data_IF_795923154657
#
_entry.id   IF_795923154657
#
_cell.length_a   1.000
_cell.length_b   1.000
_cell.length_c   1.000
_cell.angle_alpha   90.00
_cell.angle_beta   90.00
_cell.angle_gamma   90.00
#
_symmetry.space_group_name_H-M   'P 1'
#
loop_
_entity.id
_entity.type
_entity.pdbx_description
1 polymer ?
#
# COMPACT_ATOMS: atom_id res chain seq x y z
N UNK A 1 7.30 -6.43 16.09
CA UNK A 1 6.54 -6.40 14.39
C UNK A 1 6.52 -5.16 13.95
N UNK A 2 5.94 -4.30 14.35
CA UNK A 2 5.35 -2.64 14.50
C UNK A 2 6.53 -1.78 13.88
N UNK A 3 7.94 -1.92 13.88
CA UNK A 3 8.72 -0.93 13.63
C UNK A 3 9.08 -1.72 12.16
N UNK A 4 9.51 -2.46 11.55
CA UNK A 4 9.43 -2.49 10.59
C UNK A 4 8.69 -2.61 9.15
N UNK A 5 7.62 -2.63 9.48
CA UNK A 5 6.49 -2.22 8.35
C UNK A 5 6.54 -0.56 8.26
N UNK A 6 6.64 0.18 9.08
CA UNK A 6 6.82 1.39 9.27
C UNK A 6 7.87 2.10 8.47
N UNK A 7 9.26 1.29 8.68
CA UNK A 7 10.14 1.86 7.59
C UNK A 7 10.18 1.27 6.49
N UNK A 8 9.07 0.44 5.95
CA UNK A 8 9.19 -0.09 3.98
C UNK A 8 8.41 0.56 3.86
N UNK A 9 7.33 1.18 4.35
CA UNK A 9 6.34 2.62 3.84
C UNK A 9 6.68 3.83 3.76
N UNK A 10 8.35 4.05 4.85
CA UNK A 10 8.78 5.19 4.34
C UNK A 10 9.73 5.35 3.47
N UNK A 11 10.02 4.18 2.47
CA UNK A 11 11.01 3.94 1.48
C UNK A 11 9.79 4.32 -0.06
N UNK A 12 8.63 4.24 -0.06
CA UNK A 12 7.74 4.60 -1.07
C UNK A 12 7.07 5.41 -1.17
N UNK A 13 6.97 6.14 0.34
CA UNK A 13 6.64 7.33 0.11
C UNK A 13 6.99 8.44 -0.78
N UNK A 14 6.47 9.54 -1.50
CA UNK A 14 7.27 10.83 -2.08
C UNK A 14 7.35 10.18 -3.55
N UNK A 15 7.46 9.25 -4.10
CA UNK A 15 7.46 8.83 -5.69
C UNK A 15 6.17 7.95 -6.11
N UNK A 16 5.98 8.62 -7.29
CA UNK A 16 4.36 7.77 -7.76
C UNK A 16 5.08 6.61 -8.36
N UNK A 17 5.59 5.43 -8.22
CA UNK A 17 5.80 3.73 -8.84
C UNK A 17 4.21 3.21 -9.30
N UNK A 18 4.17 2.87 -10.40
CA UNK A 18 3.60 1.96 -11.16
C UNK A 18 3.18 0.37 -10.11
N UNK A 19 3.93 0.07 -9.34
CA UNK A 19 3.92 -0.96 -8.56
C UNK A 19 4.62 -1.16 -7.97
N UNK A 20 4.32 -1.44 -6.14
CA UNK A 20 5.04 -1.91 -5.04
C UNK A 20 4.92 -3.13 -4.54
N UNK A 21 6.32 -3.40 -5.26
CA UNK A 21 6.79 -4.61 -4.92
C UNK A 21 7.55 -5.08 -3.81
N UNK A 22 7.86 -3.88 -3.13
CA UNK A 22 8.93 -4.24 -2.00
C UNK A 22 7.79 -4.28 -0.42
N UNK A 23 6.15 -4.28 -0.94
CA UNK A 23 5.57 -4.29 0.16
C UNK A 23 5.00 -5.47 0.28
N UNK A 24 5.24 -6.56 0.97
CA UNK A 24 4.41 -8.17 0.59
C UNK A 24 3.42 -8.26 0.87
N UNK A 25 2.79 -7.67 2.03
CA UNK A 25 1.59 -7.34 2.44
C UNK A 25 0.47 -6.59 2.08
N UNK A 26 0.69 -5.91 0.84
CA UNK A 26 0.31 -4.86 0.18
C UNK A 26 -0.42 -5.34 -0.99
N UNK A 27 -2.09 -5.24 -0.55
CA UNK A 27 -2.63 -5.28 -2.17
C UNK A 27 -2.78 -4.13 -2.94
N UNK A 28 -1.66 -4.10 -4.13
CA UNK A 28 -2.15 -2.74 -5.18
C UNK A 28 -3.49 -2.64 -5.91
N UNK A 29 -3.92 -1.46 -6.06
CA UNK A 29 -5.76 -1.40 -6.44
C UNK A 29 -4.81 -1.34 -8.31
N UNK A 30 -5.91 -1.61 -8.89
CA UNK A 30 -5.72 -2.25 -10.65
C UNK A 30 -4.96 -0.70 -11.14
N UNK A 31 -5.52 0.12 -10.58
CA UNK A 31 -5.27 1.80 -10.92
C UNK A 31 -3.83 2.56 -9.86
N UNK A 32 -3.43 2.02 -8.99
CA UNK A 32 -2.59 2.37 -8.35
C UNK A 32 -1.38 3.00 -9.57
N UNK A 33 -0.82 4.07 -8.79
CA UNK A 33 0.60 4.42 -9.53
C UNK A 33 0.11 4.88 -11.24
N UNK A 34 -0.63 4.47 -11.87
CA UNK A 34 -1.24 5.01 -12.93
C UNK A 34 -1.91 6.56 -13.45
N UNK A 35 -2.64 6.84 -14.61
CA UNK A 35 -2.92 8.00 -15.10
C UNK A 35 -4.46 8.17 -14.24
N UNK A 36 -5.00 7.07 -13.44
CA UNK A 36 -5.79 7.08 -12.75
C UNK A 36 -6.22 7.03 -11.34
N UNK A 37 -4.72 7.04 -10.83
CA UNK A 37 -4.13 6.89 -9.72
C UNK A 37 -5.09 7.92 -8.61
N UNK A 38 -5.57 8.94 -8.78
CA UNK A 38 -6.39 9.94 -8.12
C UNK A 38 -7.95 9.30 -7.66
N UNK A 39 -8.26 8.20 -8.71
CA UNK A 39 -9.76 7.76 -8.19
C UNK A 39 -9.39 6.47 -6.80
N UNK A 40 -8.59 6.17 -7.04
CA UNK A 40 -7.71 5.00 -5.79
C UNK A 40 -7.79 5.76 -4.42
N UNK A 41 -8.18 4.89 -3.88
CA UNK A 41 -8.44 5.22 -2.27
C UNK A 41 -7.61 4.03 -1.62
N UNK A 42 -6.35 4.62 -0.61
CA UNK A 42 -5.65 3.58 -0.04
C UNK A 42 -6.68 2.94 1.72
N UNK A 43 -7.10 1.99 1.81
CA UNK A 43 -7.18 1.26 3.32
C UNK A 43 -6.53 1.03 3.86
N UNK A 44 -6.11 1.71 5.25
CA UNK A 44 -5.05 1.09 6.28
C UNK A 44 -6.03 0.82 7.19
N UNK A 45 -5.80 -0.73 7.82
CA UNK A 45 -6.45 -1.76 8.20
C UNK A 45 -5.69 -1.63 9.29
N UNK A 46 -5.98 -2.34 10.49
CA UNK A 46 -5.63 -2.34 12.26
C UNK A 46 -5.34 -4.04 12.07
N UNK A 47 -4.15 -3.93 11.60
CA UNK A 47 -4.27 -5.98 11.66
C UNK A 47 -4.75 -6.86 10.37
N UNK A 48 -4.24 -7.65 10.68
CA UNK A 48 -4.19 -8.55 8.89
C UNK A 48 -6.08 -9.18 8.83
N UNK A 49 -6.52 -9.41 10.04
CA UNK A 49 -7.78 -9.45 10.05
C UNK A 49 -8.86 -8.75 9.52
N UNK A 50 -8.18 -7.63 9.50
CA UNK A 50 -8.89 -6.20 9.36
C UNK A 50 -9.35 -6.60 7.90
N UNK A 51 -7.80 -6.76 7.30
CA UNK A 51 -7.05 -6.27 5.66
C UNK A 51 -8.08 -8.04 5.31
N UNK A 52 -8.55 -9.22 5.61
CA UNK A 52 -9.41 -10.11 5.00
C UNK A 52 -10.48 -9.38 4.35
N UNK A 53 -11.18 -8.63 5.57
CA UNK A 53 -12.72 -8.20 5.31
C UNK A 53 -12.84 -6.75 4.49
N UNK A 54 -11.77 -6.17 4.29
CA UNK A 54 -11.87 -5.18 3.18
C UNK A 54 -11.49 -5.03 1.63
#
# INVERSE_FOLDING_TARGET
>A
EKFKQKKDLKKTDGTKKGKLIDVPKLDDANQAGGKNSHQCTLILTEGDSAKALA
#
